data_IF_786606077094
#
_entry.id   IF_786606077094
#
_cell.length_a   1.000
_cell.length_b   1.000
_cell.length_c   1.000
_cell.angle_alpha   90.00
_cell.angle_beta   90.00
_cell.angle_gamma   90.00
#
_symmetry.space_group_name_H-M   'P 1'
#
loop_
_entity.id
_entity.type
_entity.pdbx_description
1 polymer ?
#
# COMPACT_ATOMS: atom_id res chain seq x y z
N UNK A 1 -9.07 -7.14 3.89
CA UNK A 1 -9.68 -7.96 3.78
C UNK A 1 -9.09 -9.26 3.30
N UNK A 2 -9.17 -9.92 4.32
CA UNK A 2 -8.72 -11.77 4.12
C UNK A 2 -10.29 -12.57 3.74
N UNK A 3 -10.26 -13.31 2.50
CA UNK A 3 -11.12 -14.16 2.10
C UNK A 3 -11.10 -15.63 2.56
N UNK A 4 -9.72 -16.09 2.73
CA UNK A 4 -9.35 -17.46 3.00
C UNK A 4 -10.45 -18.28 2.67
N UNK A 5 -11.14 -19.19 3.46
CA UNK A 5 -12.07 -20.15 3.75
C UNK A 5 -13.59 -19.58 2.96
N UNK A 6 -13.63 -18.56 2.51
CA UNK A 6 -14.89 -18.07 1.74
C UNK A 6 -15.45 -16.58 2.29
N UNK A 7 -15.50 -15.69 1.68
CA UNK A 7 -16.01 -14.31 1.56
C UNK A 7 -17.29 -14.27 0.56
N UNK A 8 -18.57 -13.71 0.47
CA UNK A 8 -19.02 -12.79 -0.29
C UNK A 8 -19.45 -11.83 0.15
N UNK A 9 -18.99 -10.69 -0.42
CA UNK A 9 -18.90 -9.17 -0.32
C UNK A 9 -19.50 -8.13 -1.43
N UNK A 10 -19.72 -7.07 -1.25
CA UNK A 10 -20.20 -6.09 -2.33
C UNK A 10 -19.43 -4.90 -2.06
N UNK A 11 -18.86 -4.54 -2.85
CA UNK A 11 -17.70 -2.93 -2.49
C UNK A 11 -18.88 -1.74 -3.38
N UNK A 12 -19.24 -1.06 -2.60
CA UNK A 12 -20.06 0.04 -2.78
C UNK A 12 -19.31 1.48 -2.43
N UNK A 13 -19.97 2.65 -3.04
CA UNK A 13 -19.44 3.53 -3.08
C UNK A 13 -20.29 4.20 -1.83
N UNK A 14 -19.48 5.18 -1.12
CA UNK A 14 -20.41 5.76 0.26
C UNK A 14 -21.46 6.48 -0.56
N UNK A 15 -22.50 6.37 0.36
CA UNK A 15 -23.60 6.91 0.35
C UNK A 15 -23.40 8.60 0.06
N UNK A 16 -22.48 9.57 0.52
CA UNK A 16 -22.61 10.50 0.84
C UNK A 16 -21.78 10.93 -0.74
N UNK A 17 -20.39 9.67 -1.37
CA UNK A 17 -19.72 10.35 -2.52
C UNK A 17 -20.96 9.61 -3.48
N UNK A 18 -21.44 8.98 -3.52
CA UNK A 18 -22.84 8.68 -4.83
C UNK A 18 -23.58 9.96 -4.62
N UNK A 19 -23.93 10.27 -3.89
CA UNK A 19 -24.60 11.94 -3.83
C UNK A 19 -24.02 12.93 -4.79
N UNK A 20 -22.88 13.21 -3.96
CA UNK A 20 -21.68 14.59 -4.65
C UNK A 20 -21.19 14.40 -5.99
N UNK A 21 -20.79 13.11 -6.29
CA UNK A 21 -19.98 12.56 -7.59
C UNK A 21 -18.92 12.98 -6.78
N UNK A 22 -17.79 12.96 -7.99
CA UNK A 22 -16.24 13.24 -8.13
C UNK A 22 -15.56 12.34 -8.56
N UNK A 23 -14.03 12.31 -8.19
CA UNK A 23 -13.51 11.37 -8.84
C UNK A 23 -12.82 10.53 -8.16
N UNK A 24 -13.36 8.93 -7.74
CA UNK A 24 -12.43 7.98 -6.66
C UNK A 24 -11.54 7.48 -7.42
N UNK A 25 -10.25 7.45 -6.86
CA UNK A 25 -8.86 7.11 -6.92
C UNK A 25 -8.82 5.89 -5.68
N UNK A 26 -8.90 4.71 -6.21
CA UNK A 26 -7.95 3.63 -5.57
C UNK A 26 -7.39 2.49 -6.17
N UNK A 27 -6.79 2.22 -4.91
CA UNK A 27 -5.74 1.28 -5.44
C UNK A 27 -6.70 -0.47 -4.72
N UNK A 28 -6.71 -1.47 -5.59
CA UNK A 28 -7.11 -2.62 -4.64
C UNK A 28 -6.18 -3.77 -5.10
N UNK A 29 -5.21 -4.44 -3.99
CA UNK A 29 -3.94 -5.43 -4.18
C UNK A 29 -4.24 -6.66 -3.63
N UNK A 30 -4.70 -7.83 -4.48
CA UNK A 30 -4.86 -9.03 -3.98
C UNK A 30 -3.34 -9.32 -3.43
N UNK A 31 -3.45 -10.03 -2.71
CA UNK A 31 -2.28 -11.03 -1.82
C UNK A 31 -3.10 -12.67 -1.83
N UNK A 32 -1.61 -13.28 -2.22
CA UNK A 32 -1.65 -14.70 -2.37
C UNK A 32 -1.37 -15.10 -0.74
N UNK A 33 -2.22 -16.06 -0.02
CA UNK A 33 -2.33 -16.75 1.27
C UNK A 33 -1.23 -17.73 0.48
N UNK A 34 -0.34 -17.91 1.72
CA UNK A 34 0.49 -19.56 1.80
C UNK A 34 -0.49 -20.65 2.02
N UNK A 35 -0.55 -21.63 1.26
CA UNK A 35 -1.35 -22.82 1.44
C UNK A 35 -1.79 -23.40 2.73
N UNK A 36 -1.05 -23.35 4.03
CA UNK A 36 -1.42 -23.89 4.89
C UNK A 36 -2.70 -22.88 5.72
N UNK A 37 -2.67 -21.27 5.06
CA UNK A 37 -3.93 -20.78 5.73
C UNK A 37 -4.70 -19.94 4.42
N UNK A 38 -5.29 -21.03 3.38
CA UNK A 38 -5.73 -21.01 2.91
C UNK A 38 -7.39 -21.55 3.27
N UNK A 39 -7.51 -22.08 4.59
CA UNK A 39 -8.77 -22.42 5.24
C UNK A 39 -9.00 -21.95 6.17
N UNK A 40 -8.36 -20.43 6.58
CA UNK A 40 -8.31 -19.32 8.01
C UNK A 40 -9.79 -18.95 7.79
N UNK A 41 -10.10 -18.20 9.11
CA UNK A 41 -11.22 -17.57 8.98
C UNK A 41 -11.16 -16.25 8.48
N UNK A 42 -12.11 -16.44 7.31
CA UNK A 42 -12.36 -15.07 6.94
C UNK A 42 -12.35 -13.85 7.73
N UNK A 43 -12.01 -12.46 7.60
CA UNK A 43 -11.91 -11.10 8.36
C UNK A 43 -12.06 -10.05 7.64
N UNK A 44 -12.07 -9.32 8.20
CA UNK A 44 -11.91 -7.61 7.77
C UNK A 44 -10.71 -7.11 8.91
N UNK A 45 -10.02 -5.90 8.27
CA UNK A 45 -9.31 -5.16 8.83
C UNK A 45 -9.76 -3.87 8.25
N UNK A 46 -10.43 -2.84 9.30
CA UNK A 46 -10.41 -1.51 8.98
C UNK A 46 -9.67 -0.71 9.43
N UNK A 47 -8.66 -0.42 8.18
CA UNK A 47 -7.94 0.78 8.66
C UNK A 47 -7.60 1.93 8.10
N UNK A 48 -8.04 3.46 9.10
CA UNK A 48 -8.57 4.90 8.80
C UNK A 48 -7.00 5.45 8.66
N UNK A 49 -6.97 6.47 7.90
CA UNK A 49 -6.03 7.23 8.08
C UNK A 49 -5.35 7.78 9.37
N UNK A 50 -5.93 7.93 10.23
CA UNK A 50 -5.30 8.02 11.62
C UNK A 50 -4.56 6.62 12.10
N UNK A 51 -5.07 5.21 11.65
CA UNK A 51 -4.43 4.20 12.04
C UNK A 51 -2.83 3.74 11.38
N UNK A 52 -3.25 4.67 10.56
CA UNK A 52 -1.63 4.59 9.44
C UNK A 52 -0.74 5.32 9.26
N UNK A 53 0.36 4.98 10.34
CA UNK A 53 1.73 5.94 11.00
C UNK A 53 2.15 6.35 9.39
N UNK A 54 2.19 7.64 9.07
CA UNK A 54 2.74 8.60 8.16
C UNK A 54 4.52 9.00 8.86
N UNK A 55 5.72 8.85 8.28
CA UNK A 55 6.94 9.08 8.15
C UNK A 55 7.46 10.13 7.29
N UNK A 56 7.92 11.22 7.99
CA UNK A 56 8.32 12.44 7.10
C UNK A 56 9.62 11.61 6.43
N UNK A 57 10.41 11.73 5.15
CA UNK A 57 11.17 11.22 4.23
C UNK A 57 12.19 12.97 4.30
N UNK A 58 13.74 12.32 4.81
CA UNK A 58 14.66 12.74 5.02
C UNK A 58 14.67 13.89 3.95
N UNK A 59 15.62 14.92 4.21
CA UNK A 59 15.73 16.30 3.72
C UNK A 59 14.22 16.80 3.14
N UNK A 60 13.26 16.46 4.30
CA UNK A 60 12.14 17.15 3.65
C UNK A 60 11.66 16.11 1.95
N UNK A 61 12.06 14.84 1.64
CA UNK A 61 11.55 14.66 0.29
C UNK A 61 10.22 14.53 -0.09
N UNK A 62 9.34 13.80 1.12
CA UNK A 62 8.17 13.97 1.09
C UNK A 62 7.57 12.79 2.17
N UNK A 63 6.83 12.44 1.92
CA UNK A 63 6.43 10.97 2.90
C UNK A 63 5.85 9.99 2.42
N UNK A 64 5.41 9.34 3.40
CA UNK A 64 5.54 7.51 3.24
C UNK A 64 4.34 7.23 4.70
N UNK A 65 3.12 6.53 4.27
CA UNK A 65 2.50 5.52 4.83
C UNK A 65 2.80 4.15 4.99
N UNK A 66 3.41 3.89 6.49
CA UNK A 66 3.14 2.45 6.74
C UNK A 66 1.97 1.29 6.55
N UNK A 67 1.27 0.93 5.29
CA UNK A 67 -0.04 -0.24 5.63
C UNK A 67 0.53 -1.04 6.24
N UNK A 68 1.38 -2.08 5.95
CA UNK A 68 2.03 -3.24 6.09
C UNK A 68 3.28 -3.47 5.99
N UNK A 69 4.19 -3.90 7.29
CA UNK A 69 5.48 -4.45 7.46
C UNK A 69 5.85 -3.19 8.44
N UNK A 70 7.28 -2.86 8.05
CA UNK A 70 7.98 -1.94 8.62
C UNK A 70 8.45 -1.08 7.73
N UNK A 71 8.76 0.49 7.64
CA UNK A 71 9.70 1.24 7.22
C UNK A 71 10.34 2.02 9.09
N UNK A 72 11.91 2.20 8.87
CA UNK A 72 12.54 2.88 10.04
C UNK A 72 12.03 1.72 10.99
N UNK A 73 11.76 2.88 12.25
CA UNK A 73 10.86 2.71 13.46
C UNK A 73 9.68 2.54 13.49
N UNK A 74 8.71 2.60 12.11
CA UNK A 74 7.00 2.64 12.26
C UNK A 74 6.92 1.46 11.34
N UNK A 75 5.98 0.09 12.22
CA UNK A 75 5.35 -0.48 12.09
C UNK A 75 3.63 0.10 11.56
N UNK A 76 3.30 -1.06 10.24
CA UNK A 76 2.17 -0.67 10.28
C UNK A 76 1.11 -1.40 10.39
N UNK A 77 -0.28 -1.25 10.81
CA UNK A 77 -1.22 -2.10 11.39
C UNK A 77 -1.85 -2.95 10.52
N UNK A 78 -1.60 -3.53 9.58
CA UNK A 78 -2.44 -4.47 9.11
C UNK A 78 -1.59 -5.35 9.12
N UNK A 79 -2.33 -6.34 9.79
CA UNK A 79 -1.73 -7.90 9.89
C UNK A 79 -1.96 -8.82 8.57
N UNK A 80 -0.80 -9.25 8.72
CA UNK A 80 -0.82 -10.09 7.24
C UNK A 80 -0.39 -11.69 7.98
N UNK A 81 -0.59 -12.64 6.52
CA UNK A 81 -0.04 -14.30 6.85
C UNK A 81 1.57 -14.17 6.35
N UNK A 82 1.82 -13.88 5.60
CA UNK A 82 3.14 -13.78 4.87
C UNK A 82 3.74 -12.20 5.34
N UNK A 83 4.98 -12.45 5.37
CA UNK A 83 5.50 -11.05 5.32
C UNK A 83 5.76 -10.16 4.59
N UNK A 84 5.46 -8.92 4.59
CA UNK A 84 5.56 -8.27 3.21
C UNK A 84 5.17 -6.99 3.87
N UNK A 85 6.26 -6.31 2.86
CA UNK A 85 5.61 -4.23 3.06
C UNK A 85 4.82 -3.54 2.14
N UNK A 86 4.13 -2.87 2.46
CA UNK A 86 3.21 -2.59 1.73
C UNK A 86 3.19 -0.38 1.78
N UNK A 87 3.83 0.06 1.25
CA UNK A 87 3.84 1.55 1.14
C UNK A 87 2.77 2.32 0.78
N UNK A 88 2.39 3.26 0.73
CA UNK A 88 1.70 4.12 0.12
C UNK A 88 3.07 5.63 0.31
N UNK A 89 3.41 5.89 -0.67
CA UNK A 89 4.77 7.09 -1.14
C UNK A 89 4.22 8.57 -1.71
N UNK A 90 4.78 9.51 -1.27
CA UNK A 90 4.79 10.50 -2.14
C UNK A 90 6.32 11.28 -1.73
N UNK A 91 6.26 11.51 -3.26
CA UNK A 91 8.14 11.94 -3.59
C UNK A 91 7.64 13.44 -4.14
N UNK A 92 8.59 14.43 -3.44
CA UNK A 92 8.83 15.55 -4.15
C UNK A 92 9.42 15.78 -5.67
N UNK A 93 8.81 16.29 -6.36
CA UNK A 93 9.37 16.47 -7.36
C UNK A 93 11.38 17.16 -7.21
N UNK A 94 12.06 16.39 -8.09
CA UNK A 94 13.99 16.61 -7.64
C UNK A 94 14.06 15.58 -6.81
N UNK A 95 13.36 14.97 -5.71
CA UNK A 95 13.95 14.44 -4.62
C UNK A 95 14.73 13.42 -4.75
N UNK A 96 15.55 12.13 -4.20
CA UNK A 96 15.80 11.10 -4.14
C UNK A 96 15.48 10.34 -3.03
N UNK A 97 15.43 9.28 -3.07
CA UNK A 97 15.09 8.65 -2.37
C UNK A 97 15.20 6.99 -2.73
N UNK A 98 16.11 6.42 -1.02
CA UNK A 98 16.27 4.85 -1.61
C UNK A 98 15.51 4.33 -0.65
N UNK A 99 15.34 3.06 -0.99
CA UNK A 99 14.00 2.48 -0.32
C UNK A 99 15.05 0.75 -0.03
N UNK A 100 15.09 0.16 1.09
CA UNK A 100 15.11 -0.78 1.19
C UNK A 100 14.44 -1.91 0.97
N UNK A 101 14.79 -3.02 -0.16
CA UNK A 101 14.18 -4.25 -0.08
C UNK A 101 14.81 -5.22 0.98
N UNK A 102 13.88 -6.25 1.55
CA UNK A 102 14.56 -7.08 2.25
C UNK A 102 15.12 -8.18 0.78
N UNK A 103 16.57 -9.17 1.12
CA UNK A 103 17.03 -9.77 0.50
C UNK A 103 15.86 -11.07 0.25
N UNK A 104 15.75 -11.55 -0.85
CA UNK A 104 14.68 -12.66 -1.22
C UNK A 104 12.94 -11.91 -1.55
N UNK A 105 12.86 -10.71 -1.19
CA UNK A 105 11.34 -10.51 -1.61
C UNK A 105 11.53 -9.88 -2.73
N UNK A 106 10.33 -10.53 -3.80
CA UNK A 106 9.71 -9.56 -4.94
C UNK A 106 9.28 -8.30 -4.37
N UNK A 107 9.92 -7.03 -5.04
CA UNK A 107 9.83 -5.82 -5.32
C UNK A 107 8.77 -5.26 -6.69
N UNK A 108 7.72 -4.75 -5.78
CA UNK A 108 6.95 -3.92 -7.09
C UNK A 108 6.68 -2.32 -6.82
N UNK A 109 6.54 -1.72 -7.97
CA UNK A 109 6.57 -0.12 -7.38
C UNK A 109 5.61 0.45 -8.66
N UNK A 110 4.15 1.35 -8.19
CA UNK A 110 3.64 1.28 -8.72
C UNK A 110 3.34 2.71 -8.67
N UNK A 111 3.19 3.47 -10.06
CA UNK A 111 3.24 5.03 -9.58
C UNK A 111 1.86 5.12 -9.98
N UNK A 112 1.42 5.80 -9.41
CA UNK A 112 -0.41 6.49 -9.40
C UNK A 112 -0.60 7.90 -10.45
N UNK A 113 0.49 8.54 -10.04
CA UNK A 113 0.56 10.24 -10.23
C UNK A 113 2.36 10.58 -10.67
N UNK A 114 2.50 11.08 -11.19
CA UNK A 114 3.86 11.70 -12.09
C UNK A 114 4.53 10.78 -12.71
N UNK A 115 5.48 11.24 -12.70
CA UNK A 115 6.84 10.66 -13.05
C UNK A 115 8.17 10.64 -12.22
N UNK A 116 8.76 8.84 -12.82
CA UNK A 116 9.65 8.79 -11.43
C UNK A 116 11.22 8.19 -12.05
N UNK A 117 12.66 8.51 -12.15
CA UNK A 117 13.33 7.43 -12.67
C UNK A 117 13.36 6.25 -11.61
N UNK A 118 13.64 4.61 -12.17
CA UNK A 118 14.17 4.31 -10.78
C UNK A 118 15.19 3.75 -11.28
N UNK A 119 16.53 3.47 -10.10
CA UNK A 119 17.82 3.22 -10.52
C UNK A 119 18.66 4.20 -11.52
N UNK A 120 17.93 4.97 -11.65
CA UNK A 120 18.99 6.17 -12.96
C UNK A 120 18.99 5.33 -14.20
N UNK A 121 18.24 4.32 -14.31
CA UNK A 121 18.19 3.70 -15.08
C UNK A 121 17.06 3.84 -16.37
N UNK A 122 15.57 3.47 -15.44
CA UNK A 122 14.46 3.50 -15.98
C UNK A 122 13.29 4.62 -15.59
N UNK A 123 12.62 4.70 -16.53
CA UNK A 123 11.30 6.38 -16.34
C UNK A 123 10.54 5.02 -15.96
N UNK A 124 9.52 5.57 -15.08
CA UNK A 124 8.04 5.10 -14.71
C UNK A 124 7.25 6.13 -14.41
N UNK A 125 5.85 6.18 -14.86
CA UNK A 125 5.09 7.50 -14.89
C UNK A 125 3.89 6.15 -14.63
N UNK A 126 2.83 6.98 -14.82
CA UNK A 126 0.97 6.82 -14.22
C UNK A 126 1.07 6.20 -15.39
N UNK A 127 0.34 5.17 -15.54
CA UNK A 127 -0.57 4.41 -16.51
C UNK A 127 -2.07 5.05 -17.49
#
# INVERSE_FOLDING_TARGET
MTAAGGIIHEEFHSPAFARSGGTLEMVQLWVNLPARDKRAAAGYQTLLANDIPVVTLEGEAGSLRVIAGRYLDRQGPARTFTEMDVWDLRLKAGATLQLPVAAGRNAALVVLRGTLRVNDEREAGAG
#
